data_IF_923165804859
#
_entry.id   IF_923165804859
#
_cell.length_a   1.000
_cell.length_b   1.000
_cell.length_c   1.000
_cell.angle_alpha   90.00
_cell.angle_beta   90.00
_cell.angle_gamma   90.00
#
_symmetry.space_group_name_H-M   'P 1'
#
loop_
_entity.id
_entity.type
_entity.pdbx_description
1 polymer ?
#
# COMPACT_ATOMS: atom_id res chain seq x y z
N UNK A 1 4.29 -10.45 -10.10
CA UNK A 1 5.00 -11.49 -9.63
C UNK A 1 3.81 -12.17 -8.52
N UNK A 2 3.55 -12.98 -8.34
CA UNK A 2 2.94 -13.86 -7.57
C UNK A 2 3.21 -13.33 -6.46
N UNK A 3 2.17 -13.05 -5.26
CA UNK A 3 2.29 -12.21 -4.28
C UNK A 3 2.46 -13.50 -3.15
N UNK A 4 3.35 -13.14 -1.57
CA UNK A 4 3.03 -13.44 -0.49
C UNK A 4 2.41 -13.48 -0.18
N UNK A 5 1.65 -13.83 1.45
CA UNK A 5 0.48 -13.44 2.24
C UNK A 5 0.99 -12.55 3.45
N UNK A 6 2.21 -12.83 3.62
CA UNK A 6 2.90 -12.32 5.56
C UNK A 6 3.79 -11.34 5.47
N UNK A 7 4.20 -10.25 4.12
CA UNK A 7 5.21 -9.37 4.12
C UNK A 7 4.56 -8.44 2.95
N UNK A 8 4.44 -7.35 3.16
CA UNK A 8 4.27 -5.84 2.33
C UNK A 8 5.94 -6.10 1.72
N UNK A 9 7.03 -5.92 2.53
CA UNK A 9 8.12 -5.50 2.08
C UNK A 9 8.50 -6.69 0.80
N UNK A 10 8.40 -8.06 1.07
CA UNK A 10 8.72 -8.64 0.84
C UNK A 10 7.71 -8.97 -1.07
N UNK A 11 6.79 -8.63 -0.41
CA UNK A 11 5.78 -8.05 -2.04
C UNK A 11 6.38 -7.14 -2.89
N UNK A 12 6.32 -6.17 -2.28
CA UNK A 12 7.06 -4.72 -2.57
C UNK A 12 8.46 -4.82 -3.70
N UNK A 13 9.45 -5.39 -2.75
CA UNK A 13 10.41 -5.88 -3.38
C UNK A 13 10.31 -6.76 -4.44
N UNK A 14 9.47 -7.62 -4.50
CA UNK A 14 9.54 -8.76 -5.53
C UNK A 14 8.72 -8.50 -6.50
N UNK A 15 7.75 -7.01 -6.66
CA UNK A 15 7.20 -6.25 -7.75
C UNK A 15 8.77 -5.84 -8.30
N UNK A 16 9.39 -4.87 -7.48
CA UNK A 16 10.56 -3.84 -7.95
C UNK A 16 11.62 -4.71 -8.81
N UNK A 17 11.99 -5.74 -8.08
CA UNK A 17 13.02 -6.51 -8.61
C UNK A 17 12.52 -7.46 -9.99
N UNK A 18 11.30 -7.81 -10.22
CA UNK A 18 10.57 -8.33 -11.40
C UNK A 18 10.64 -7.27 -12.43
N UNK A 19 10.07 -6.53 -12.20
CA UNK A 19 9.84 -4.82 -13.08
C UNK A 19 11.92 -5.06 -13.41
N UNK A 20 12.90 -4.58 -12.89
CA UNK A 20 14.23 -4.79 -12.81
C UNK A 20 14.34 -5.16 -13.87
N UNK A 21 14.00 -6.72 -13.46
CA UNK A 21 14.95 -8.10 -14.39
C UNK A 21 14.22 -7.87 -15.69
N UNK A 22 13.14 -7.38 -15.80
CA UNK A 22 11.79 -7.81 -17.09
C UNK A 22 12.60 -6.26 -18.15
N UNK A 23 12.90 -5.38 -17.78
CA UNK A 23 12.92 -3.92 -18.50
C UNK A 23 14.87 -4.25 -18.97
N UNK A 24 15.49 -4.67 -17.93
CA UNK A 24 16.66 -4.66 -18.09
C UNK A 24 17.28 -6.14 -19.46
N UNK A 25 16.69 -7.10 -19.13
CA UNK A 25 16.48 -8.21 -20.04
C UNK A 25 16.43 -7.76 -21.18
N UNK A 26 15.22 -6.96 -21.41
CA UNK A 26 14.58 -6.36 -22.93
C UNK A 26 15.75 -5.71 -23.84
N UNK A 27 16.29 -4.87 -22.82
CA UNK A 27 17.07 -4.10 -23.29
C UNK A 27 18.44 -4.45 -23.88
N UNK A 28 19.33 -5.48 -22.93
CA UNK A 28 19.84 -6.86 -23.39
C UNK A 28 19.74 -7.42 -24.64
N UNK A 29 18.58 -7.69 -25.12
CA UNK A 29 18.27 -8.69 -26.07
C UNK A 29 17.72 -7.33 -27.43
N UNK A 30 17.92 -6.96 -27.34
CA UNK A 30 17.72 -5.77 -28.45
C UNK A 30 19.27 -5.52 -29.05
N UNK A 31 19.63 -6.12 -29.91
CA UNK A 31 21.20 -5.78 -30.21
C UNK A 31 21.04 -4.71 -31.10
N UNK A 32 21.68 -3.85 -30.63
CA UNK A 32 22.08 -2.31 -31.34
C UNK A 32 22.38 -1.12 -30.67
N UNK A 33 23.19 -1.12 -29.91
CA UNK A 33 24.02 0.57 -29.85
C UNK A 33 23.39 1.56 -29.29
N UNK A 34 22.60 1.06 -27.90
CA UNK A 34 21.82 2.35 -27.34
C UNK A 34 21.46 1.72 -25.93
N UNK A 35 21.43 0.88 -25.60
CA UNK A 35 20.81 0.06 -24.14
C UNK A 35 20.86 1.01 -22.93
N UNK A 36 21.92 1.36 -22.92
CA UNK A 36 22.20 1.98 -21.06
C UNK A 36 21.77 3.17 -20.96
N UNK A 37 22.00 4.06 -22.34
CA UNK A 37 21.34 5.39 -22.14
C UNK A 37 19.11 5.11 -22.38
N UNK A 38 18.79 5.62 -21.58
CA UNK A 38 17.19 5.61 -20.95
C UNK A 38 17.08 4.47 -20.53
N UNK A 39 17.34 3.75 -19.65
CA UNK A 39 16.99 2.88 -18.87
C UNK A 39 16.47 3.91 -17.64
N UNK A 40 14.97 3.63 -16.68
CA UNK A 40 14.73 4.27 -15.26
C UNK A 40 15.71 3.79 -14.30
N UNK A 41 16.26 5.43 -13.47
CA UNK A 41 17.16 5.00 -12.30
C UNK A 41 16.07 4.42 -11.64
N UNK A 42 14.95 4.25 -11.45
CA UNK A 42 15.00 3.05 -10.07
C UNK A 42 13.83 2.42 -10.77
N UNK A 43 13.50 1.29 -10.76
CA UNK A 43 12.57 0.36 -10.87
C UNK A 43 11.57 0.35 -9.12
N UNK A 44 10.05 0.50 -9.34
CA UNK A 44 9.28 0.89 -7.67
C UNK A 44 8.53 -0.25 -7.68
N UNK A 45 7.98 -1.06 -7.29
CA UNK A 45 7.30 -1.63 -6.71
C UNK A 45 6.66 -1.37 -4.85
N UNK A 46 4.89 -1.59 -5.29
CA UNK A 46 4.72 -0.68 -4.05
C UNK A 46 3.24 -2.28 -3.41
N UNK A 47 3.26 -2.19 -2.01
CA UNK A 47 2.34 -3.04 -1.43
C UNK A 47 1.91 -2.35 -0.12
N UNK A 48 0.38 -2.58 -0.10
CA UNK A 48 0.01 -1.47 0.87
C UNK A 48 -1.24 -2.24 1.35
N UNK A 49 -1.84 -2.06 2.52
CA UNK A 49 -2.69 -2.90 2.90
C UNK A 49 -3.64 -2.12 4.20
N UNK A 50 -4.93 -2.49 4.89
CA UNK A 50 -5.09 -2.32 6.35
C UNK A 50 -4.74 -3.02 7.55
N UNK A 51 -3.78 -2.45 8.58
CA UNK A 51 -3.87 -3.57 9.47
C UNK A 51 -4.84 -2.92 10.72
N UNK A 52 -5.68 -3.09 11.83
CA UNK A 52 -6.53 -3.86 12.68
C UNK A 52 -5.80 -4.22 13.62
N UNK A 53 -5.33 -3.44 14.72
CA UNK A 53 -4.98 -4.16 16.20
C UNK A 53 -6.05 -5.20 16.79
N UNK A 54 -6.98 -4.59 16.97
CA UNK A 54 -7.59 -5.84 17.37
C UNK A 54 -8.12 -7.00 16.91
N UNK A 55 -7.61 -7.05 15.29
CA UNK A 55 -7.52 -8.37 14.79
C UNK A 55 -6.37 -9.38 14.26
N UNK A 56 -5.68 -9.02 15.45
CA UNK A 56 -3.90 -9.28 15.24
C UNK A 56 -3.24 -8.22 13.81
N UNK A 57 -3.43 -7.45 13.48
CA UNK A 57 -3.10 -6.35 12.03
C UNK A 57 -3.80 -7.20 11.10
N UNK A 58 -4.65 -8.00 10.89
CA UNK A 58 -5.53 -8.34 9.93
C UNK A 58 -6.30 -7.35 9.27
N UNK A 59 -6.54 -6.96 8.02
CA UNK A 59 -6.75 -7.47 7.09
C UNK A 59 -4.85 -8.16 6.75
N UNK A 60 -3.61 -7.08 7.02
CA UNK A 60 -2.54 -6.31 6.52
C UNK A 60 -2.72 -6.92 4.91
N UNK A 61 -1.54 -7.85 4.65
CA UNK A 61 -1.16 -8.37 3.06
C UNK A 61 -2.49 -8.42 2.48
N UNK A 62 -3.47 -9.56 3.19
CA UNK A 62 -4.25 -9.62 2.12
C UNK A 62 -5.74 -8.68 2.47
N UNK A 63 -5.27 -7.64 2.32
CA UNK A 63 -6.43 -6.66 2.31
C UNK A 63 -7.34 -6.71 1.41
N UNK A 64 -6.53 -6.57 -0.24
CA UNK A 64 -7.64 -6.38 -1.12
C UNK A 64 -8.43 -7.60 -1.09
N UNK A 65 -7.93 -9.09 -0.72
CA UNK A 65 -8.89 -10.41 -0.74
C UNK A 65 -8.98 -11.09 0.74
N UNK A 66 -9.50 -10.07 1.42
CA UNK A 66 -9.93 -10.37 2.87
C UNK A 66 -11.15 -11.27 2.75
N UNK A 67 -12.27 -10.82 1.89
CA UNK A 67 -13.21 -11.26 2.17
C UNK A 67 -12.97 -12.84 1.13
N UNK A 68 -12.11 -13.20 0.46
CA UNK A 68 -12.07 -14.11 -0.55
C UNK A 68 -11.14 -13.45 -1.76
N UNK A 69 -10.60 -14.42 -2.54
CA UNK A 69 -10.31 -13.98 -3.80
C UNK A 69 -11.30 -13.48 -5.09
N UNK A 70 -11.94 -13.09 -4.87
CA UNK A 70 -13.15 -12.29 -5.77
C UNK A 70 -13.78 -11.48 -5.15
N UNK A 71 -13.62 -10.84 -3.64
CA UNK A 71 -13.90 -10.03 -3.20
C UNK A 71 -14.05 -8.58 -3.36
N UNK A 72 -15.30 -8.11 -3.66
CA UNK A 72 -15.19 -6.64 -3.22
C UNK A 72 -14.48 -5.86 -2.15
N UNK A 73 -13.99 -4.54 -2.74
CA UNK A 73 -14.27 -3.44 -1.71
C UNK A 73 -15.80 -3.02 -0.36
N UNK A 74 -16.75 -3.55 -0.56
CA UNK A 74 -18.12 -3.90 0.01
C UNK A 74 -17.82 -5.36 0.76
N UNK A 75 -17.51 -5.97 0.39
CA UNK A 75 -17.50 -7.89 0.98
C UNK A 75 -16.86 -7.61 1.71
N UNK A 76 -14.77 -6.52 1.77
CA UNK A 76 -14.23 -6.54 2.78
C UNK A 76 -14.71 -5.41 3.53
N UNK A 77 -15.46 -5.11 3.43
CA UNK A 77 -15.83 -3.70 4.61
C UNK A 77 -16.86 -4.46 5.58
N UNK A 78 -17.65 -5.29 4.59
CA UNK A 78 -18.61 -6.27 5.94
C UNK A 78 -18.06 -7.00 6.38
N UNK A 79 -17.18 -7.27 5.90
CA UNK A 79 -16.36 -8.52 6.87
C UNK A 79 -15.92 -8.16 7.78
N UNK A 80 -14.67 -7.14 7.77
CA UNK A 80 -14.48 -5.92 8.37
C UNK A 80 -14.94 -5.29 9.64
N UNK A 81 -16.15 -4.84 9.54
CA UNK A 81 -17.11 -4.61 10.49
C UNK A 81 -17.80 -4.99 11.32
N UNK A 82 -18.22 -6.18 10.42
CA UNK A 82 -18.75 -7.64 11.24
C UNK A 82 -17.95 -8.54 12.48
N UNK A 83 -16.15 -8.40 12.24
CA UNK A 83 -15.01 -9.10 13.35
C UNK A 83 -14.84 -8.06 14.01
N UNK A 84 -15.72 -6.62 14.07
CA UNK A 84 -15.36 -5.52 15.02
C UNK A 84 -16.35 -5.29 15.97
N UNK A 85 -18.00 -6.04 15.81
CA UNK A 85 -18.53 -6.37 16.13
C UNK A 85 -18.72 -6.69 17.72
N UNK A 86 -19.34 -5.45 18.62
CA UNK A 86 -19.22 -6.10 20.25
C UNK A 86 -17.69 -5.61 20.28
N UNK A 87 -16.92 -5.43 19.89
CA UNK A 87 -15.57 -5.36 20.43
C UNK A 87 -15.57 -3.59 21.67
N UNK A 88 -15.16 -3.44 22.83
CA UNK A 88 -15.50 -2.95 23.73
C UNK A 88 -13.88 -1.27 23.75
N UNK A 89 -13.15 -1.43 22.80
CA UNK A 89 -12.26 -1.04 22.97
C UNK A 89 -11.93 -0.18 21.59
N UNK A 90 -11.10 0.79 21.56
CA UNK A 90 -10.71 1.96 20.35
C UNK A 90 -10.55 0.65 18.87
N UNK A 91 -10.87 0.33 17.92
CA UNK A 91 -10.45 -0.01 17.04
C UNK A 91 -9.77 0.34 16.01
N UNK A 92 -8.81 0.44 16.71
CA UNK A 92 -7.32 1.40 16.51
C UNK A 92 -6.90 0.46 15.04
N UNK A 93 -6.30 1.72 13.91
CA UNK A 93 -5.61 0.84 12.78
C UNK A 93 -4.78 1.33 11.84
N UNK A 94 -4.39 1.35 11.12
CA UNK A 94 -3.33 2.06 10.26
C UNK A 94 -3.41 1.39 8.65
N UNK A 95 -3.94 2.22 8.00
CA UNK A 95 -2.82 1.73 6.59
C UNK A 95 -1.80 2.13 6.75
N UNK A 96 -1.05 0.58 5.84
CA UNK A 96 0.35 0.69 5.75
C UNK A 96 0.97 0.62 3.76
N UNK A 97 1.85 1.58 3.39
CA UNK A 97 2.30 1.25 2.61
C UNK A 97 3.83 0.95 2.63
N UNK A 98 4.43 -0.21 1.84
CA UNK A 98 5.39 -0.16 1.72
C UNK A 98 6.06 0.27 -0.36
N UNK A 99 6.84 0.89 -0.45
CA UNK A 99 7.43 1.32 -1.49
C UNK A 99 9.21 0.76 -1.31
N UNK A 100 9.44 -0.13 -2.41
CA UNK A 100 10.86 -0.65 -2.77
C UNK A 100 11.08 -0.16 -4.10
N UNK A 101 12.19 0.80 -4.01
CA UNK A 101 13.34 1.15 -5.08
C UNK A 101 14.00 0.00 -5.70
N UNK A 102 14.28 0.04 -6.57
CA UNK A 102 15.47 -1.43 -6.94
C UNK A 102 16.24 -0.49 -8.35
N UNK A 103 17.42 0.12 -8.52
CA UNK A 103 18.49 0.22 -9.07
C UNK A 103 18.59 -0.46 -10.22
N UNK A 104 19.12 -0.16 -11.81
CA UNK A 104 19.70 -1.15 -12.77
C UNK A 104 20.88 -2.28 -11.84
N UNK A 105 21.93 -1.30 -11.34
CA UNK A 105 22.61 -2.29 -10.34
C UNK A 105 22.42 -3.22 -9.63
N UNK A 106 20.42 -3.19 -9.04
CA UNK A 106 19.76 -4.02 -8.18
C UNK A 106 20.02 -3.96 -6.61
N UNK A 107 20.87 -2.27 -6.45
CA UNK A 107 20.89 -1.71 -5.54
C UNK A 107 19.33 -1.44 -4.63
N UNK A 108 18.76 -1.88 -3.55
CA UNK A 108 17.53 -1.57 -2.75
C UNK A 108 17.44 -1.05 -1.77
N UNK A 109 16.48 -0.21 -1.98
CA UNK A 109 15.85 1.05 -1.39
C UNK A 109 14.40 0.44 -0.75
N UNK A 110 14.36 0.41 0.57
CA UNK A 110 12.68 -0.10 0.96
C UNK A 110 12.21 0.86 2.38
N UNK A 111 11.18 1.89 2.12
CA UNK A 111 10.61 2.78 2.75
C UNK A 111 9.24 1.97 2.93
N UNK A 112 8.56 2.75 4.13
CA UNK A 112 7.36 2.60 5.10
C UNK A 112 7.08 3.95 5.14
N UNK A 113 5.56 3.95 5.02
CA UNK A 113 4.04 5.14 5.11
C UNK A 113 3.22 4.32 6.08
N UNK A 114 2.91 4.80 7.50
CA UNK A 114 2.06 4.38 7.83
C UNK A 114 0.63 5.79 8.27
N UNK A 115 -0.15 5.54 7.73
CA UNK A 115 -1.20 6.37 8.18
C UNK A 115 -2.13 5.90 9.54
N UNK A 116 -2.03 6.21 10.78
CA UNK A 116 -2.80 5.53 11.94
C UNK A 116 -4.46 6.26 12.05
N UNK A 117 -5.16 5.84 12.44
CA UNK A 117 -6.60 6.13 12.83
C UNK A 117 -7.62 5.12 13.44
N UNK A 118 -8.64 4.85 13.51
CA UNK A 118 -9.45 3.93 13.90
C UNK A 118 -10.55 3.44 12.76
N UNK A 119 -11.03 2.12 13.14
CA UNK A 119 -11.96 1.73 12.34
C UNK A 119 -13.42 2.09 12.51
N UNK A 120 -14.17 2.91 11.90
CA UNK A 120 -15.71 3.61 11.91
C UNK A 120 -16.69 2.21 12.25
N UNK A 121 -17.97 2.56 13.14
CA UNK A 121 -19.08 2.00 13.31
C UNK A 121 -19.55 1.32 12.24
N UNK A 122 -19.58 2.22 10.98
CA UNK A 122 -20.54 1.77 9.68
C UNK A 122 -19.43 2.55 8.81
N UNK A 123 -19.83 2.20 7.98
CA UNK A 123 -19.08 3.10 6.28
C UNK A 123 -19.74 4.58 5.82
N UNK A 124 -19.00 5.30 5.25
CA UNK A 124 -19.37 7.12 5.19
C UNK A 124 -18.69 7.32 3.84
N UNK A 125 -19.00 8.39 2.79
CA UNK A 125 -18.84 8.45 2.07
C UNK A 125 -18.29 7.80 1.07
N UNK A 126 -18.27 8.57 -0.27
CA UNK A 126 -18.43 7.77 -1.36
C UNK A 126 -17.27 7.83 -2.47
N UNK A 127 -16.06 8.83 -1.92
CA UNK A 127 -14.81 8.89 -2.57
C UNK A 127 -13.79 7.72 -1.91
N UNK A 128 -12.94 7.37 -2.83
CA UNK A 128 -11.71 6.76 -2.73
C UNK A 128 -12.11 5.23 -2.66
N UNK A 129 -11.29 4.38 -2.10
CA UNK A 129 -11.28 2.84 -2.59
C UNK A 129 -11.07 2.22 -1.65
N UNK A 130 -11.68 0.48 -1.18
CA UNK A 130 -11.27 -0.57 -0.31
C UNK A 130 -11.86 -0.11 1.18
N UNK A 131 -10.96 0.37 1.46
CA UNK A 131 -11.62 0.41 3.70
C UNK A 131 -11.39 1.87 3.69
N UNK A 132 -11.34 2.52 2.79
CA UNK A 132 -11.57 4.35 3.15
C UNK A 132 -13.16 4.64 4.14
N UNK A 133 -13.96 3.79 3.19
CA UNK A 133 -15.35 4.35 3.91
C UNK A 133 -15.42 3.72 5.38
N UNK A 134 -14.52 3.22 6.01
CA UNK A 134 -14.75 2.88 6.97
C UNK A 134 -13.18 3.07 8.14
N UNK A 135 -12.61 3.87 7.42
CA UNK A 135 -11.48 4.06 8.13
C UNK A 135 -10.98 5.93 8.44
N UNK A 136 -10.99 5.80 10.01
CA UNK A 136 -11.09 7.43 10.31
C UNK A 136 -9.84 7.96 10.95
N UNK A 137 -9.11 8.88 10.41
CA UNK A 137 -7.53 9.30 10.29
C UNK A 137 -7.24 9.44 12.12
N UNK A 138 -6.49 9.59 12.41
CA UNK A 138 -6.02 10.31 13.81
C UNK A 138 -6.37 11.83 13.49
N UNK A 139 -7.09 12.53 14.18
CA UNK A 139 -7.00 13.61 14.00
C UNK A 139 -8.12 14.38 13.25
N UNK A 140 -9.06 13.13 12.49
CA UNK A 140 -10.37 13.97 11.88
C UNK A 140 -11.28 12.85 12.36
N UNK A 141 -12.77 13.84 12.06
CA UNK A 141 -14.01 13.16 12.25
C UNK A 141 -14.94 12.85 11.45
N UNK A 142 -13.76 12.45 9.90
CA UNK A 142 -14.03 11.57 8.78
C UNK A 142 -13.60 10.96 8.54
N UNK A 143 -14.43 9.55 7.45
CA UNK A 143 -13.68 8.51 6.72
C UNK A 143 -13.26 9.35 5.89
N UNK A 144 -11.92 8.77 5.22
CA UNK A 144 -10.94 8.81 4.41
C UNK A 144 -12.03 8.94 2.67
N UNK A 145 -13.00 8.06 2.80
CA UNK A 145 -13.86 8.49 1.74
C UNK A 145 -14.58 9.84 1.92
N UNK A 146 -14.88 10.38 3.15
CA UNK A 146 -15.11 11.80 2.94
C UNK A 146 -14.33 12.81 2.40
N UNK A 147 -12.99 12.54 2.54
CA UNK A 147 -11.73 13.77 2.64
C UNK A 147 -11.89 14.08 1.15
N UNK A 148 -11.62 15.10 0.93
CA UNK A 148 -11.11 15.99 -0.94
C UNK A 148 -9.77 14.89 -1.03
N UNK A 149 -9.48 14.60 -2.26
CA UNK A 149 -7.96 14.41 -2.69
C UNK A 149 -7.18 14.79 -2.56
N UNK A 150 -7.21 16.48 -2.51
CA UNK A 150 -6.06 16.69 -1.79
C UNK A 150 -5.22 16.78 -0.53
N UNK A 151 -6.25 16.57 0.88
CA UNK A 151 -6.27 15.69 2.04
C UNK A 151 -5.39 14.65 1.91
N UNK A 152 -6.05 13.76 1.24
CA UNK A 152 -5.85 12.42 1.03
C UNK A 152 -4.27 12.55 0.65
N UNK A 153 -4.07 13.53 -0.57
CA UNK A 153 -2.12 13.03 -1.16
C UNK A 153 -1.44 13.54 -0.19
N UNK A 154 -1.72 14.54 0.56
CA UNK A 154 -1.00 15.32 1.47
C UNK A 154 -0.64 14.15 2.71
N UNK A 155 -1.61 13.68 3.25
CA UNK A 155 -1.43 12.68 4.73
C UNK A 155 -1.63 11.43 4.44
N UNK A 156 -1.85 10.64 3.51
CA UNK A 156 -2.37 9.36 3.55
C UNK A 156 -1.04 8.56 3.77
N UNK A 157 -0.90 7.51 3.76
CA UNK A 157 0.28 6.03 3.62
C UNK A 157 0.98 6.33 2.56
N UNK A 158 0.32 6.44 1.69
CA UNK A 158 1.31 6.16 0.30
C UNK A 158 1.98 7.94 0.51
N UNK A 159 1.33 8.98 0.53
CA UNK A 159 2.08 10.42 0.42
C UNK A 159 3.54 10.22 1.55
N UNK A 160 3.18 9.57 2.43
CA UNK A 160 4.26 9.54 3.71
C UNK A 160 5.43 8.48 3.13
N UNK A 161 5.29 7.37 2.45
CA UNK A 161 6.01 6.69 1.76
C UNK A 161 7.02 7.26 0.58
N UNK A 162 6.18 7.75 -0.12
CA UNK A 162 6.67 9.12 -1.18
C UNK A 162 7.26 9.25 -1.01
N UNK A 163 7.15 10.25 0.23
CA UNK A 163 8.05 11.26 0.95
C UNK A 163 9.25 11.09 1.24
N UNK A 164 9.34 9.51 1.99
CA UNK A 164 10.42 8.89 2.35
C UNK A 164 11.25 8.38 1.81
N UNK A 165 10.85 7.35 0.27
CA UNK A 165 11.66 7.54 -0.50
C UNK A 165 12.10 8.78 -1.23
N UNK A 166 11.65 9.53 -1.71
CA UNK A 166 12.36 10.55 -2.44
C UNK A 166 13.88 11.14 -1.33
N UNK A 167 13.46 11.22 0.16
CA UNK A 167 14.10 11.59 0.83
C UNK A 167 15.39 10.30 0.77
N UNK A 168 15.09 9.45 0.91
CA UNK A 168 16.54 8.35 0.74
C UNK A 168 17.20 7.93 -0.40
N UNK A 169 16.12 8.22 -1.68
CA UNK A 169 16.92 8.59 -2.66
C UNK A 169 17.65 9.48 -2.76
N UNK A 170 17.70 10.79 -2.01
CA UNK A 170 19.13 12.16 -2.29
C UNK A 170 19.94 11.70 -1.70
N UNK A 171 19.86 10.41 -0.95
CA UNK A 171 21.33 10.79 0.06
C UNK A 171 22.23 9.70 -0.62
#
# INVERSE_FOLDING_TARGET
PPEGETSFTENALGKARALARAVTARAAGAEGVAAASGLPDYYIGDDSGLEVEALGWRPGVLSSRYAGEEATDADNNTKLLSQLEGQSSPRRARFVCVLAAVAPDMTETVVRGEWWGVIAGSSSGDGGFGYDPVFVPHGDEQTVAELSQEQKDRASHRALAGRALLDALRE
#
